data_IF_104050908479
#
_entry.id   IF_104050908479
#
_cell.length_a   1.000
_cell.length_b   1.000
_cell.length_c   1.000
_cell.angle_alpha   90.00
_cell.angle_beta   90.00
_cell.angle_gamma   90.00
#
_symmetry.space_group_name_H-M   'P 1'
#
loop_
_entity.id
_entity.type
_entity.pdbx_description
1 polymer ?
#
# COMPACT_ATOMS: atom_id res chain seq x y z
N UNK A 1 10.55 21.50 -19.17
CA UNK A 1 10.04 19.77 -19.20
C UNK A 1 8.91 20.21 -17.99
N UNK A 2 7.55 19.36 -18.41
CA UNK A 2 6.86 19.91 -17.51
C UNK A 2 6.59 18.05 -17.11
N UNK A 3 6.16 18.01 -15.81
CA UNK A 3 6.05 16.39 -15.15
C UNK A 3 4.39 15.55 -14.90
N UNK A 4 3.73 15.64 -15.71
CA UNK A 4 2.62 15.23 -15.41
C UNK A 4 2.19 14.12 -14.28
N UNK A 5 1.76 13.75 -13.19
CA UNK A 5 1.89 12.28 -12.09
C UNK A 5 0.99 11.67 -13.17
N UNK A 6 0.81 10.07 -13.02
CA UNK A 6 0.30 9.08 -13.13
C UNK A 6 -1.25 9.19 -12.34
N UNK A 7 -2.66 8.66 -12.89
CA UNK A 7 -3.57 8.25 -11.89
C UNK A 7 -4.10 7.65 -11.85
N UNK A 8 -5.33 7.49 -10.69
CA UNK A 8 -5.96 6.33 -10.65
C UNK A 8 -7.31 6.36 -11.26
N UNK A 9 -8.07 5.10 -11.19
CA UNK A 9 -9.20 5.55 -11.35
C UNK A 9 -10.10 5.23 -10.74
N UNK A 10 -10.78 6.37 -9.87
CA UNK A 10 -11.89 6.16 -8.59
C UNK A 10 -13.21 5.44 -9.17
N UNK A 11 -13.63 5.76 -10.44
CA UNK A 11 -14.87 4.65 -10.74
C UNK A 11 -14.80 3.83 -10.61
N UNK A 12 -13.69 3.05 -10.74
CA UNK A 12 -13.19 1.33 -10.19
C UNK A 12 -13.58 0.97 -8.76
N UNK A 13 -12.66 2.16 -7.90
CA UNK A 13 -12.70 1.98 -6.18
C UNK A 13 -13.87 2.10 -5.74
N UNK A 14 -14.88 2.65 -6.47
CA UNK A 14 -16.85 2.70 -5.86
C UNK A 14 -16.80 1.54 -4.74
N UNK A 15 -17.50 2.66 -3.49
CA UNK A 15 -17.54 1.37 -2.67
C UNK A 15 -18.99 1.31 -2.37
N UNK A 16 -19.53 -0.31 -2.38
CA UNK A 16 -20.96 -0.30 -2.51
C UNK A 16 -20.86 -1.48 -1.20
N UNK A 17 -22.88 -1.37 -0.77
CA UNK A 17 -23.02 -1.95 0.61
C UNK A 17 -22.58 -2.92 0.85
N UNK A 18 -22.96 -4.10 -0.18
CA UNK A 18 -22.03 -5.23 -0.02
C UNK A 18 -20.47 -4.92 -0.17
N UNK A 19 -19.68 -4.05 -0.33
CA UNK A 19 -18.13 -4.31 0.28
C UNK A 19 -18.11 -3.28 1.27
N UNK A 20 -18.76 -2.52 2.15
CA UNK A 20 -19.10 -2.05 3.05
C UNK A 20 -19.02 -3.75 4.49
N UNK A 21 -19.93 -4.16 4.14
CA UNK A 21 -20.08 -5.48 4.79
C UNK A 21 -18.98 -6.41 5.00
N UNK A 22 -18.49 -7.05 3.69
CA UNK A 22 -17.38 -7.68 3.51
C UNK A 22 -15.78 -6.78 4.86
N UNK A 23 -15.65 -5.67 4.07
CA UNK A 23 -14.95 -4.98 5.24
C UNK A 23 -15.03 -5.01 6.25
N UNK A 24 -16.18 -4.71 6.76
CA UNK A 24 -17.10 -5.00 8.68
C UNK A 24 -16.34 -6.66 8.90
N UNK A 25 -16.73 -7.81 8.06
CA UNK A 25 -16.39 -9.12 8.05
C UNK A 25 -14.96 -9.38 8.23
N UNK A 26 -14.01 -8.51 7.56
CA UNK A 26 -12.67 -8.53 7.21
C UNK A 26 -12.14 -7.78 8.68
N UNK A 27 -12.66 -6.74 9.25
CA UNK A 27 -12.22 -6.46 10.87
C UNK A 27 -12.75 -7.19 12.26
N UNK A 28 -13.50 -8.00 11.73
CA UNK A 28 -14.21 -8.48 12.43
C UNK A 28 -13.04 -10.10 12.99
N UNK A 29 -12.63 -10.08 11.48
CA UNK A 29 -11.93 -11.69 11.34
C UNK A 29 -10.55 -11.47 12.02
N UNK A 30 -10.30 -10.15 11.87
CA UNK A 30 -8.68 -9.37 12.19
C UNK A 30 -9.26 -8.68 13.94
N UNK A 31 -10.10 -8.75 14.28
CA UNK A 31 -10.38 -7.54 15.49
C UNK A 31 -9.08 -6.95 16.50
N UNK A 32 -8.63 -8.22 16.73
CA UNK A 32 -7.11 -8.21 17.88
C UNK A 32 -6.02 -7.70 17.23
N UNK A 33 -5.83 -7.40 15.94
CA UNK A 33 -4.48 -7.41 15.33
C UNK A 33 -4.42 -6.14 14.17
N UNK A 34 -3.65 -5.34 13.87
CA UNK A 34 -3.11 -4.53 13.36
C UNK A 34 -2.83 -5.01 12.05
N UNK A 35 -3.55 -4.84 11.60
CA UNK A 35 -3.83 -4.99 9.76
C UNK A 35 -3.21 -4.56 8.82
N UNK A 36 -1.85 -4.85 8.34
CA UNK A 36 -0.97 -4.72 7.20
C UNK A 36 -1.44 -5.45 5.61
N UNK A 37 -1.67 -4.48 5.05
CA UNK A 37 -2.19 -5.05 3.20
C UNK A 37 -0.97 -5.06 2.69
N UNK A 38 -0.36 -6.05 1.83
CA UNK A 38 0.28 -5.46 0.29
C UNK A 38 -0.41 -5.98 -1.25
N UNK A 39 -0.49 -5.79 -1.78
CA UNK A 39 -1.15 -6.19 -3.18
C UNK A 39 -0.05 -6.02 -4.07
N UNK A 40 0.18 -7.13 -5.00
CA UNK A 40 1.00 -6.57 -6.42
C UNK A 40 1.31 -8.28 -6.81
N UNK A 41 1.91 -8.04 -8.29
CA UNK A 41 3.04 -9.54 -8.79
C UNK A 41 3.70 -9.59 -7.70
N UNK A 42 3.87 -11.26 -7.65
CA UNK A 42 5.58 -11.84 -6.47
C UNK A 42 6.27 -11.78 -7.88
N UNK A 43 7.11 -10.75 -8.03
CA UNK A 43 8.04 -10.84 -8.79
C UNK A 43 8.84 -9.74 -7.76
N UNK A 44 10.30 -10.06 -8.84
CA UNK A 44 11.23 -9.70 -7.68
C UNK A 44 11.52 -7.97 -7.42
N UNK A 45 11.05 -7.22 -7.94
CA UNK A 45 11.20 -5.80 -7.84
C UNK A 45 10.07 -5.07 -7.24
N UNK A 46 8.98 -6.22 -7.05
CA UNK A 46 8.05 -5.49 -6.04
C UNK A 46 8.47 -5.98 -4.35
N UNK A 47 9.66 -6.53 -4.03
CA UNK A 47 10.04 -6.89 -2.90
C UNK A 47 9.40 -7.51 -1.93
N UNK A 48 7.95 -7.94 -2.38
CA UNK A 48 7.19 -8.65 -1.26
C UNK A 48 8.24 -9.87 -0.20
N UNK A 49 9.67 -9.85 -0.86
CA UNK A 49 10.38 -11.11 0.38
C UNK A 49 10.42 -10.01 1.78
N UNK A 50 10.61 -9.50 1.52
CA UNK A 50 11.62 -8.47 2.37
C UNK A 50 10.36 -7.60 3.53
N UNK A 51 9.27 -7.86 2.83
CA UNK A 51 7.60 -7.18 3.93
C UNK A 51 7.30 -8.69 4.89
N UNK A 52 7.66 -10.09 3.91
CA UNK A 52 7.75 -11.59 4.35
C UNK A 52 8.69 -11.79 5.69
N UNK A 53 9.71 -11.36 5.12
CA UNK A 53 10.89 -10.92 6.37
C UNK A 53 10.78 -9.99 7.32
N UNK A 54 9.87 -9.37 7.46
CA UNK A 54 9.77 -8.32 8.25
C UNK A 54 9.15 -8.67 9.46
N UNK A 55 8.04 -9.34 9.42
CA UNK A 55 7.47 -10.34 10.17
C UNK A 55 7.92 -10.80 11.10
N UNK A 56 9.44 -11.30 11.36
CA UNK A 56 9.65 -12.01 12.20
C UNK A 56 9.97 -10.63 14.04
N UNK A 57 10.00 -9.32 13.19
CA UNK A 57 10.21 -8.49 14.01
C UNK A 57 9.07 -7.57 14.44
N UNK A 58 7.64 -7.95 14.06
CA UNK A 58 6.37 -7.66 14.68
C UNK A 58 5.85 -8.54 15.76
N UNK A 59 5.46 -7.34 16.34
CA UNK A 59 4.77 -8.18 17.37
C UNK A 59 3.62 -8.89 17.15
N UNK A 60 2.94 -10.26 18.28
CA UNK A 60 2.05 -10.93 17.50
C UNK A 60 0.91 -10.35 17.44
N UNK A 61 0.52 -9.14 17.80
CA UNK A 61 -0.57 -8.58 17.37
C UNK A 61 -1.04 -7.76 16.18
N UNK A 62 -0.21 -7.74 14.98
CA UNK A 62 0.46 -7.89 13.98
C UNK A 62 -0.40 -9.17 12.71
N UNK A 63 -0.80 -9.00 11.71
CA UNK A 63 -1.53 -9.81 10.52
C UNK A 63 -0.93 -8.97 9.30
N UNK A 64 -0.32 -9.34 8.23
CA UNK A 64 0.13 -9.19 6.98
C UNK A 64 -0.20 -10.02 6.29
N UNK A 65 -1.27 -9.49 5.44
CA UNK A 65 -2.23 -9.90 3.84
C UNK A 65 -1.28 -9.33 2.72
N UNK A 66 -1.13 -10.47 2.35
CA UNK A 66 -0.69 -10.42 1.11
C UNK A 66 -1.41 -10.88 -0.25
N UNK A 67 -2.11 -10.03 -1.07
CA UNK A 67 -3.02 -10.09 -2.30
C UNK A 67 -2.17 -10.55 -3.33
N UNK A 68 -2.49 -11.32 -4.08
CA UNK A 68 -1.68 -11.20 -5.63
C UNK A 68 -0.99 -12.55 -5.79
N UNK A 69 -0.37 -12.61 -7.11
CA UNK A 69 0.30 -14.22 -7.16
C UNK A 69 1.74 -13.72 -8.13
N UNK A 70 2.21 -14.86 -8.43
CA UNK A 70 3.46 -14.71 -9.47
C UNK A 70 4.30 -16.06 -9.07
N UNK A 71 5.79 -15.87 -10.24
CA UNK A 71 7.01 -16.72 -9.97
C UNK A 71 7.24 -16.84 -8.60
N UNK A 72 7.18 -16.01 -7.59
CA UNK A 72 7.83 -16.22 -6.60
C UNK A 72 6.71 -16.23 -5.57
N UNK A 73 5.84 -16.61 -5.51
CA UNK A 73 4.31 -16.85 -4.49
C UNK A 73 4.98 -18.18 -3.83
N UNK A 74 5.43 -19.19 -4.22
CA UNK A 74 6.16 -20.57 -3.05
C UNK A 74 7.11 -20.21 -2.25
N UNK A 75 8.30 -19.70 -3.05
CA UNK A 75 9.40 -19.03 -2.42
C UNK A 75 8.78 -18.39 -1.49
N UNK A 76 8.03 -16.96 -1.67
CA UNK A 76 7.39 -16.44 -0.08
C UNK A 76 6.87 -17.02 0.58
N UNK A 77 5.66 -18.28 0.55
CA UNK A 77 5.46 -18.92 1.35
C UNK A 77 6.53 -19.36 2.08
N UNK A 78 7.19 -20.32 1.29
CA UNK A 78 8.60 -20.85 2.07
C UNK A 78 9.41 -19.65 3.61
N UNK A 79 9.32 -18.58 2.75
CA UNK A 79 10.31 -18.03 3.99
C UNK A 79 9.18 -17.66 4.81
N UNK A 80 8.02 -17.30 4.80
CA UNK A 80 7.09 -17.07 5.92
C UNK A 80 6.87 -18.32 6.95
N UNK A 81 7.42 -19.26 6.22
CA UNK A 81 7.58 -20.39 6.92
C UNK A 81 6.29 -20.68 8.34
N UNK A 82 5.55 -20.91 7.63
CA UNK A 82 4.12 -21.15 8.70
C UNK A 82 3.96 -19.89 9.71
N UNK A 83 4.63 -18.45 9.61
CA UNK A 83 4.33 -17.48 10.43
C UNK A 83 3.09 -17.21 10.78
N UNK A 84 2.23 -17.34 11.48
CA UNK A 84 0.57 -16.96 11.77
C UNK A 84 0.14 -15.88 11.40
N UNK A 85 1.33 -14.56 11.44
CA UNK A 85 1.48 -13.14 11.33
C UNK A 85 1.30 -13.13 9.83
N UNK A 86 1.38 -13.72 8.93
CA UNK A 86 1.91 -13.71 7.69
C UNK A 86 0.51 -14.39 6.78
N UNK A 87 -0.77 -13.86 5.89
CA UNK A 87 -1.61 -14.61 4.72
C UNK A 87 -1.73 -14.53 3.76
N UNK A 88 -1.37 -15.11 3.10
CA UNK A 88 -1.28 -15.18 1.29
C UNK A 88 -2.47 -15.22 1.01
N UNK A 89 -3.06 -14.27 0.29
CA UNK A 89 -4.65 -14.77 0.06
C UNK A 89 -5.11 -14.46 -1.33
N UNK A 90 -4.05 -14.94 -2.43
CA UNK A 90 -4.14 -15.03 -3.61
C UNK A 90 -4.70 -14.23 -4.33
N UNK A 91 -5.21 -14.22 -5.89
CA UNK A 91 -5.46 -13.14 -6.53
C UNK A 91 -6.90 -13.02 -5.91
N UNK A 92 -7.01 -11.44 -5.67
CA UNK A 92 -7.84 -10.54 -5.00
C UNK A 92 -9.07 -10.21 -6.07
N UNK A 93 -10.65 -10.12 -6.11
CA UNK A 93 -11.51 -9.32 -7.01
C UNK A 93 -11.69 -8.16 -6.61
N UNK A 94 -11.85 -7.01 -7.49
CA UNK A 94 -12.08 -5.67 -7.55
C UNK A 94 -13.12 -5.32 -6.35
N UNK A 95 -14.18 -6.52 -5.65
CA UNK A 95 -14.75 -6.40 -4.62
C UNK A 95 -14.13 -6.86 -3.05
N UNK A 96 -13.11 -7.67 -3.02
CA UNK A 96 -12.52 -7.75 -1.94
C UNK A 96 -11.20 -7.15 -2.10
N UNK A 97 -10.29 -6.57 -3.13
CA UNK A 97 -8.94 -5.40 -3.09
C UNK A 97 -9.64 -4.31 -2.01
N UNK A 98 -11.08 -3.93 -2.23
CA UNK A 98 -11.41 -2.77 -2.03
C UNK A 98 -11.98 -2.72 -0.93
N UNK A 99 -12.36 -4.00 -0.05
CA UNK A 99 -12.80 -4.37 1.11
C UNK A 99 -11.42 -4.43 2.07
N UNK A 100 -10.45 -5.08 1.40
CA UNK A 100 -9.42 -5.08 2.18
C UNK A 100 -8.64 -3.90 2.06
N UNK A 101 -8.81 -2.91 1.92
CA UNK A 101 -8.13 -1.22 1.72
C UNK A 101 -8.62 -0.98 2.64
N UNK A 102 -10.20 -1.33 2.98
CA UNK A 102 -11.32 -0.41 3.74
C UNK A 102 -10.56 -0.71 5.15
N UNK A 103 -10.49 -2.05 5.39
CA UNK A 103 -10.36 -3.11 6.24
C UNK A 103 -9.17 -2.78 6.89
N UNK A 104 -7.86 -2.75 6.20
CA UNK A 104 -6.75 -2.65 6.32
C UNK A 104 -6.35 -1.10 7.37
N UNK A 105 -5.44 -1.59 8.46
CA UNK A 105 -5.10 0.12 9.30
C UNK A 105 -3.45 0.37 8.51
N UNK A 106 -2.81 0.03 7.78
CA UNK A 106 -1.57 0.25 7.16
C UNK A 106 -0.65 -0.85 5.55
N UNK A 107 -1.03 -0.26 4.54
CA UNK A 107 -0.84 -0.40 3.37
C UNK A 107 0.88 -0.72 3.02
N UNK A 108 0.71 -1.70 3.33
CA UNK A 108 2.50 -2.21 2.67
C UNK A 108 3.12 -2.02 1.41
N UNK A 109 4.11 -1.34 0.71
CA UNK A 109 4.20 -1.36 -0.31
C UNK A 109 5.42 -1.63 -0.61
N UNK A 110 6.16 -2.70 -0.38
CA UNK A 110 7.24 -3.09 -0.92
C UNK A 110 8.99 -2.71 -1.64
N UNK A 111 7.94 -2.13 -2.47
CA UNK A 111 8.98 -2.16 -4.38
C UNK A 111 10.53 -1.76 -3.62
N UNK A 112 11.43 -2.50 -4.37
CA UNK A 112 12.59 -2.21 -4.09
C UNK A 112 13.41 -1.28 -5.43
N UNK A 113 13.11 -1.67 -6.63
CA UNK A 113 13.63 -0.37 -7.94
C UNK A 113 13.13 0.32 -9.05
N UNK A 114 13.42 0.96 -9.37
CA UNK A 114 12.58 2.09 -10.24
C UNK A 114 12.29 1.13 -11.11
N UNK A 115 11.51 0.06 -11.29
CA UNK A 115 10.76 -0.48 -12.40
C UNK A 115 9.72 -0.17 -11.27
N UNK A 116 9.43 0.14 -10.53
CA UNK A 116 7.98 0.85 -10.19
C UNK A 116 7.91 2.10 -10.34
N UNK A 117 7.59 2.25 -11.54
CA UNK A 117 7.72 4.08 -12.02
C UNK A 117 6.43 4.62 -11.40
N UNK A 118 5.66 4.66 -10.68
CA UNK A 118 4.72 5.13 -9.87
C UNK A 118 3.96 4.45 -8.35
N UNK A 119 3.25 3.23 -8.73
CA UNK A 119 2.51 2.47 -7.73
C UNK A 119 1.29 2.78 -7.76
N UNK A 120 0.58 2.10 -8.58
CA UNK A 120 -1.37 2.47 -8.64
C UNK A 120 -1.40 2.06 -7.65
N UNK A 121 -1.16 1.00 -7.08
CA UNK A 121 -1.86 0.21 -5.68
C UNK A 121 -1.42 0.60 -4.69
N UNK A 122 -0.07 1.74 -4.74
CA UNK A 122 0.05 2.86 -3.75
C UNK A 122 -0.85 3.60 -3.49
N UNK A 123 -1.38 4.51 -4.90
CA UNK A 123 -2.01 5.30 -4.43
C UNK A 123 -3.85 5.25 -4.81
N UNK A 124 -4.18 3.99 -4.58
CA UNK A 124 -5.42 3.44 -4.58
C UNK A 124 -5.80 2.89 -2.96
N UNK A 125 -4.30 2.58 -2.13
CA UNK A 125 -4.13 2.72 -0.61
C UNK A 125 -4.65 3.40 0.36
N UNK A 126 -3.55 4.47 -0.26
CA UNK A 126 -3.68 5.86 0.01
C UNK A 126 -5.16 6.89 -0.31
N UNK A 127 -5.59 5.96 -1.08
CA UNK A 127 -7.11 7.34 -1.59
C UNK A 127 -8.57 6.34 -0.72
N UNK A 128 -7.86 4.61 0.44
CA UNK A 128 -8.74 4.74 1.24
C UNK A 128 -8.00 5.15 2.67
N UNK A 129 -7.67 5.87 2.37
CA UNK A 129 -6.97 6.63 3.76
C UNK A 129 -5.97 5.74 4.24
N UNK A 130 -4.83 5.20 3.72
CA UNK A 130 -3.87 4.28 4.42
C UNK A 130 -2.89 4.77 4.56
N UNK A 131 -2.30 4.82 5.51
CA UNK A 131 -1.06 5.16 5.68
C UNK A 131 0.12 4.05 5.07
N UNK A 132 1.27 4.66 3.85
CA UNK A 132 1.93 3.45 3.66
C UNK A 132 3.60 3.97 4.10
N UNK A 133 3.53 2.74 4.24
CA UNK A 133 5.02 1.88 4.55
C UNK A 133 5.54 1.50 2.45
N UNK A 134 6.94 2.31 2.15
CA UNK A 134 7.73 2.18 1.34
C UNK A 134 9.01 2.31 1.48
N UNK A 135 9.78 2.06 0.72
CA UNK A 135 11.08 1.88 0.47
C UNK A 135 11.73 3.33 0.19
N UNK A 136 13.01 3.56 0.59
CA UNK A 136 13.14 5.07 -1.06
C UNK A 136 14.12 4.33 -1.56
N UNK A 137 13.21 4.44 -2.90
CA UNK A 137 13.84 4.24 -4.27
C UNK A 137 14.70 5.27 -5.43
N UNK A 138 15.88 5.69 -5.27
CA UNK A 138 16.33 6.54 -6.25
C UNK A 138 16.02 6.48 -7.63
N UNK A 139 15.30 7.37 -8.33
CA UNK A 139 14.52 7.00 -9.25
C UNK A 139 13.34 6.82 -9.78
N UNK A 140 12.80 6.26 -8.65
CA UNK A 140 11.35 5.96 -8.80
C UNK A 140 10.31 6.83 -8.44
N UNK A 141 9.04 6.91 -9.03
CA UNK A 141 8.02 7.89 -8.35
C UNK A 141 6.72 7.19 -7.41
N UNK A 142 7.20 6.26 -6.82
CA UNK A 142 6.72 5.53 -5.38
C UNK A 142 7.37 6.62 -4.06
N UNK A 143 8.18 7.46 -4.46
CA UNK A 143 8.78 8.54 -3.51
C UNK A 143 8.30 9.49 -3.85
N UNK A 144 7.67 10.01 -4.97
CA UNK A 144 6.69 10.98 -5.42
C UNK A 144 5.07 10.82 -4.83
N UNK A 145 4.92 9.70 -4.70
CA UNK A 145 3.98 9.55 -4.48
C UNK A 145 3.55 9.14 -2.54
N UNK A 146 4.20 8.46 -1.98
CA UNK A 146 3.84 8.47 -0.72
C UNK A 146 5.19 9.71 -0.28
N UNK A 147 4.60 10.12 0.55
CA UNK A 147 5.71 11.53 1.54
C UNK A 147 6.25 10.91 2.75
N UNK A 148 7.56 10.22 3.29
CA UNK A 148 8.18 10.75 4.33
C UNK A 148 7.33 11.37 5.19
N UNK A 149 6.85 10.80 6.62
CA UNK A 149 6.23 12.12 8.01
C UNK A 149 5.23 12.48 7.29
N UNK A 150 5.06 11.98 6.40
CA UNK A 150 3.65 13.19 6.07
C UNK A 150 2.57 12.32 5.40
N UNK A 151 2.47 11.09 4.59
CA UNK A 151 1.77 10.16 4.14
C UNK A 151 1.91 8.75 4.18
N UNK A 152 3.03 8.75 5.18
CA UNK A 152 3.66 7.62 5.50
C UNK A 152 5.10 7.52 5.98
N UNK A 153 5.52 6.06 5.90
CA UNK A 153 6.69 6.27 6.28
C UNK A 153 8.01 5.45 5.31
N UNK A 154 9.07 6.11 5.08
CA UNK A 154 9.74 5.77 3.85
C UNK A 154 11.16 4.67 4.71
N UNK A 155 11.45 3.87 4.44
CA UNK A 155 12.52 3.31 5.11
C UNK A 155 13.80 2.86 4.08
N UNK A 156 15.05 2.77 4.67
CA UNK A 156 15.92 1.94 3.88
C UNK A 156 15.37 1.06 2.74
N UNK A 157 15.84 1.09 1.62
CA UNK A 157 15.93 0.37 0.64
C UNK A 157 16.58 -1.33 0.67
N UNK A 158 15.49 -2.16 0.77
CA UNK A 158 15.96 -3.71 1.15
C UNK A 158 15.94 -4.01 2.29
N UNK A 159 15.88 -3.29 3.55
CA UNK A 159 16.08 -3.54 4.84
C UNK A 159 14.85 -3.53 5.77
N UNK A 160 14.78 -5.23 5.84
CA UNK A 160 13.60 -5.56 6.42
C UNK A 160 12.99 -5.33 7.77
N UNK A 161 14.32 -4.83 8.92
CA UNK A 161 14.14 -4.73 10.13
C UNK A 161 13.37 -2.68 9.80
N UNK A 162 14.43 -2.20 9.28
CA UNK A 162 13.63 -0.62 9.49
C UNK A 162 12.47 -0.74 8.51
N UNK A 163 12.07 -1.71 7.67
CA UNK A 163 10.47 -1.67 7.42
C UNK A 163 9.66 -2.53 8.51
N UNK A 164 10.02 -3.18 9.16
CA UNK A 164 9.02 -3.62 10.73
C UNK A 164 9.06 -2.33 11.10
N UNK A 165 10.13 -1.85 11.59
CA UNK A 165 9.98 -0.12 12.47
C UNK A 165 9.08 0.28 12.27
N UNK A 166 8.86 1.10 10.94
CA UNK A 166 8.07 1.76 9.92
C UNK A 166 6.20 0.96 10.70
N UNK A 167 6.12 -0.23 9.97
CA UNK A 167 4.94 -0.63 10.39
C UNK A 167 4.42 -0.64 12.22
N UNK A 168 5.47 -0.90 12.59
CA UNK A 168 5.19 -1.22 14.60
C UNK A 168 4.85 0.41 14.63
N UNK A 169 5.72 1.75 14.56
CA UNK A 169 5.54 2.56 14.36
C UNK A 169 4.52 2.81 14.50
N UNK A 170 3.71 2.58 13.12
CA UNK A 170 2.07 3.39 12.67
C UNK A 170 1.53 2.44 13.31
N UNK A 171 1.19 0.72 13.85
CA UNK A 171 0.07 0.42 14.30
C UNK A 171 0.34 0.65 15.87
N UNK A 172 1.11 0.90 16.70
CA UNK A 172 1.34 1.26 17.84
C UNK A 172 0.33 2.62 18.10
N UNK A 173 1.06 3.82 17.05
CA UNK A 173 0.24 5.09 17.35
C UNK A 173 -0.85 5.20 16.36
N UNK A 174 -2.03 4.97 16.80
CA UNK A 174 -3.19 5.06 16.37
C UNK A 174 -3.48 6.46 15.66
N UNK A 175 -3.46 7.72 16.42
CA UNK A 175 -3.12 8.74 16.00
C UNK A 175 -2.43 9.66 14.67
N UNK A 176 -0.94 8.93 14.93
CA UNK A 176 0.00 9.39 13.97
C UNK A 176 -0.36 8.48 12.75
N UNK A 177 -1.10 7.29 12.87
CA UNK A 177 -1.48 6.19 11.77
C UNK A 177 -2.80 7.16 10.69
N UNK A 178 -3.98 7.75 11.48
CA UNK A 178 -5.09 8.49 11.36
C UNK A 178 -4.32 9.95 10.81
N UNK A 179 -3.59 10.47 10.54
CA UNK A 179 -2.74 12.13 10.66
C UNK A 179 -2.77 11.50 9.36
N UNK A 180 -1.19 10.72 9.00
CA UNK A 180 -1.12 10.00 7.72
C UNK A 180 -1.66 9.68 7.15
N UNK A 181 -2.69 8.85 7.35
CA UNK A 181 -3.89 8.25 5.93
C UNK A 181 -4.69 9.49 5.56
N UNK A 182 -4.88 10.51 6.48
CA UNK A 182 -5.79 11.44 6.04
C UNK A 182 -5.09 12.18 5.19
N UNK A 183 -3.39 12.80 5.71
CA UNK A 183 -2.98 13.43 4.16
C UNK A 183 -2.81 12.12 3.06
N UNK A 184 -2.32 11.01 2.82
CA UNK A 184 -2.32 10.01 1.99
C UNK A 184 -3.51 10.35 1.05
N UNK A 185 -4.75 10.23 1.90
CA UNK A 185 -5.96 10.52 0.87
C UNK A 185 -6.17 12.19 0.14
N UNK A 186 -5.81 12.99 1.29
CA UNK A 186 -6.17 14.73 0.48
C UNK A 186 -5.31 14.11 -0.74
N UNK A 187 -3.44 13.95 -0.35
CA UNK A 187 -2.78 14.06 -1.50
C UNK A 187 -3.10 13.10 -2.99
N UNK A 188 -3.48 11.84 -2.91
CA UNK A 188 -4.46 11.61 -3.93
C UNK A 188 -5.56 12.31 -4.62
N UNK A 189 -6.70 12.83 -3.94
CA UNK A 189 -7.49 13.08 -4.31
C UNK A 189 -7.24 15.14 -4.82
N UNK A 190 -5.51 15.27 -4.58
CA UNK A 190 -5.59 16.72 -5.48
C UNK A 190 -4.72 15.96 -6.29
N UNK A 191 -4.06 15.34 -6.37
CA UNK A 191 -2.62 15.47 -7.31
C UNK A 191 -2.85 13.89 -7.88
N UNK A 192 -3.26 12.84 -7.74
CA UNK A 192 -3.53 11.80 -8.89
C UNK A 192 -4.68 11.14 -8.91
N UNK A 193 -5.67 11.61 -9.27
CA UNK A 193 -6.75 11.49 -9.43
C UNK A 193 -7.40 11.87 -11.70
N UNK A 194 -8.17 11.23 -12.08
CA UNK A 194 -8.40 11.37 -13.90
C UNK A 194 -8.59 12.94 -13.95
N UNK A 195 -9.35 13.18 -13.16
CA UNK A 195 -10.00 14.62 -13.47
C UNK A 195 -8.61 15.95 -12.76
N UNK A 196 -7.81 15.25 -12.10
CA UNK A 196 -6.40 16.13 -11.61
C UNK A 196 -5.73 16.06 -13.01
N UNK A 197 -5.44 14.66 -13.86
CA UNK A 197 -4.41 14.79 -14.69
C UNK A 197 -5.32 15.09 -15.72
N UNK A 198 -6.27 15.39 -16.23
CA UNK A 198 -6.59 15.66 -17.13
C UNK A 198 -6.77 17.16 -17.34
N UNK A 199 -7.28 17.57 -16.33
CA UNK A 199 -6.56 19.01 -15.65
C UNK A 199 -5.11 19.81 -15.88
N UNK A 200 -4.17 18.82 -15.95
CA UNK A 200 -2.88 18.93 -15.73
C UNK A 200 -2.37 19.12 -17.10
N UNK A 201 -3.33 17.91 -17.93
CA UNK A 201 -2.86 18.10 -19.50
C UNK A 201 -3.64 19.07 -20.41
N UNK A 202 -4.69 19.72 -19.95
CA UNK A 202 -5.02 20.83 -20.73
C UNK A 202 -4.45 21.92 -20.17
N UNK A 203 -3.72 22.37 -18.79
CA UNK A 203 -3.35 23.35 -18.51
C UNK A 203 -2.18 23.48 -19.57
N UNK A 204 -1.18 22.35 -20.07
CA UNK A 204 0.00 22.32 -20.79
C UNK A 204 0.00 22.66 -22.08
N UNK A 205 -1.23 22.24 -22.88
CA UNK A 205 -1.57 22.27 -24.06
C UNK A 205 -1.92 24.08 -24.50
N UNK A 206 -2.64 24.33 -23.59
CA UNK A 206 -2.47 26.15 -23.39
C UNK A 206 -1.52 26.67 -23.50
N UNK A 207 -0.47 26.36 -23.05
CA UNK A 207 0.94 26.82 -22.87
C UNK A 207 1.70 26.37 -23.62
N UNK A 208 1.66 25.78 -24.75
CA UNK A 208 2.38 25.57 -26.15
C UNK A 208 2.11 26.39 -26.99
#
# INVERSE_FOLDING_TARGET
CVMIPNCINTERLNVTESIKKCAVELREKYKDKVLCLAVGRHVPYKGMEYLVKSAAFLDDNFKICIGGNGPLTEQLKTIAKDDDKVEFLGRLSDKDLIAYFMACDVFCFPSVTKNEAFGIALAEGMYFGKPAVTFTIPGSGVNYVNLDGVTGIECKNADCKDYAKAINKLGKDKELCKVYGNNARKRVLEDFTIEQFKRNLVEIIHKM
#
